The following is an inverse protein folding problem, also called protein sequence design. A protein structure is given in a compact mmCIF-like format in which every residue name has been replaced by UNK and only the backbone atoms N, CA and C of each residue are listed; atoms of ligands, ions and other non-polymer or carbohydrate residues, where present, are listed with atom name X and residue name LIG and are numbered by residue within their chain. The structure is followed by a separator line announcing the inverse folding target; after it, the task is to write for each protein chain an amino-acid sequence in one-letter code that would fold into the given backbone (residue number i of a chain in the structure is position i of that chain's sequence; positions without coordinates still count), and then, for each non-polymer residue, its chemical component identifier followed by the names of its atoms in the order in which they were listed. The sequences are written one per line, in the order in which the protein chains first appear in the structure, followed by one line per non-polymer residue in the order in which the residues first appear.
data_IF_287160165063
#
_entry.id   IF_287160165063
#
_cell.length_a   1.000
_cell.length_b   1.000
_cell.length_c   1.000
_cell.angle_alpha   90.00
_cell.angle_beta   90.00
_cell.angle_gamma   90.00
#
_symmetry.space_group_name_H-M   'P 1'
#
loop_
_entity.id
_entity.type
_entity.pdbx_description
1 polymer ?
#
# COMPACT_ATOMS: atom_id res chain seq x y z
N UNK A 1 -12.90 27.76 11.64
CA UNK A 1 -11.56 27.46 12.33
C UNK A 1 -11.78 26.16 11.65
N UNK A 2 -11.14 25.42 10.62
CA UNK A 2 -11.35 24.18 10.42
C UNK A 2 -10.21 23.35 11.27
N UNK A 3 -9.95 22.30 12.12
CA UNK A 3 -9.07 21.77 12.90
C UNK A 3 -8.13 21.31 12.00
N UNK A 4 -6.73 21.33 11.95
CA UNK A 4 -5.90 20.72 11.00
C UNK A 4 -5.88 19.60 11.59
N UNK A 5 -6.02 18.44 10.59
CA UNK A 5 -5.62 17.09 10.69
C UNK A 5 -4.54 16.62 10.84
N UNK A 6 -4.50 16.23 12.01
CA UNK A 6 -2.97 15.86 12.51
C UNK A 6 -2.61 14.08 12.45
N UNK A 7 -2.02 13.59 11.57
CA UNK A 7 -1.75 12.79 11.27
C UNK A 7 -0.24 11.86 11.92
N UNK A 8 -0.31 11.30 13.49
CA UNK A 8 0.80 10.55 14.22
C UNK A 8 1.60 9.76 12.76
N UNK A 9 3.14 9.45 13.37
CA UNK A 9 4.15 9.25 12.40
C UNK A 9 3.14 7.43 12.45
N UNK A 10 3.13 6.98 13.70
CA UNK A 10 2.10 5.80 14.40
C UNK A 10 1.70 5.30 13.11
N UNK A 11 0.50 6.53 13.28
CA UNK A 11 -0.74 6.14 12.54
C UNK A 11 -0.66 5.50 10.57
N UNK A 12 1.01 6.50 10.58
CA UNK A 12 1.07 6.49 9.06
C UNK A 12 1.56 5.19 8.79
N UNK A 13 2.37 4.57 9.56
CA UNK A 13 2.75 3.10 9.52
C UNK A 13 2.43 2.55 9.61
N UNK A 14 1.03 2.60 10.98
CA UNK A 14 0.21 1.49 10.63
C UNK A 14 -1.06 1.20 9.57
N UNK A 15 -0.85 2.42 8.88
CA UNK A 15 -1.32 2.48 7.25
C UNK A 15 -0.86 1.64 6.39
N UNK A 16 0.56 2.28 6.34
CA UNK A 16 1.38 1.47 5.67
C UNK A 16 1.58 -0.22 5.60
N UNK A 17 1.19 -0.68 7.02
CA UNK A 17 1.11 -2.24 6.96
C UNK A 17 -0.40 -2.44 6.62
N UNK A 18 -1.30 -1.59 6.70
CA UNK A 18 -2.55 -1.80 5.84
C UNK A 18 -2.90 -2.05 4.65
N UNK A 19 -1.84 -1.12 3.84
CA UNK A 19 -1.85 -1.62 2.48
C UNK A 19 -0.97 -2.68 1.93
N UNK A 20 -0.04 -2.70 2.53
CA UNK A 20 0.67 -3.86 2.27
C UNK A 20 -0.45 -5.08 2.16
N UNK A 21 -0.40 -5.66 3.16
CA UNK A 21 -1.71 -6.60 3.16
C UNK A 21 -2.55 -6.55 2.52
N UNK A 22 -2.77 -5.25 2.22
CA UNK A 22 -4.10 -5.09 0.52
C UNK A 22 -2.75 -5.77 -0.40
N UNK A 23 -1.82 -5.16 -0.94
CA UNK A 23 -0.56 -5.97 -1.85
C UNK A 23 -0.74 -7.43 -2.02
N UNK A 24 -0.89 -7.76 -0.57
CA UNK A 24 -0.79 -9.33 -0.53
C UNK A 24 -1.82 -9.96 -1.04
N UNK A 25 -2.93 -9.95 0.11
CA UNK A 25 -4.49 -10.42 -0.59
C UNK A 25 -4.64 -10.56 -2.42
N UNK A 26 -4.36 -8.85 -2.88
CA UNK A 26 -3.89 -8.94 -4.60
C UNK A 26 -3.18 -9.65 -5.13
N UNK A 27 -2.17 -10.08 -4.53
CA UNK A 27 -1.48 -10.84 -5.45
C UNK A 27 -1.79 -12.26 -5.24
N UNK A 28 -2.36 -12.79 -4.23
CA UNK A 28 -3.29 -13.55 -3.71
C UNK A 28 -4.32 -14.34 -4.84
N UNK A 29 -5.28 -12.90 -4.73
CA UNK A 29 -6.05 -13.17 -5.95
C UNK A 29 -5.53 -13.20 -7.50
N UNK A 30 -4.39 -12.86 -7.66
CA UNK A 30 -3.97 -12.88 -9.39
C UNK A 30 -3.27 -14.02 -9.45
N UNK A 31 -3.01 -14.64 -8.50
CA UNK A 31 -2.63 -16.26 -8.58
C UNK A 31 -3.84 -17.45 -8.35
N UNK A 32 -4.51 -16.46 -8.00
CA UNK A 32 -5.74 -17.95 -8.00
C UNK A 32 -6.56 -17.60 -9.04
N UNK A 33 -6.76 -16.57 -10.24
CA UNK A 33 -7.06 -15.94 -11.28
C UNK A 33 -6.31 -16.54 -12.26
N UNK A 34 -4.94 -16.97 -12.19
CA UNK A 34 -3.95 -17.75 -13.03
C UNK A 34 -4.30 -19.42 -12.86
N UNK A 35 -4.68 -20.05 -11.88
CA UNK A 35 -4.95 -21.18 -11.70
C UNK A 35 -6.32 -21.18 -12.16
N UNK A 36 -7.45 -20.63 -12.57
CA UNK A 36 -8.61 -20.61 -12.71
C UNK A 36 -8.56 -20.54 -14.18
N UNK A 37 -7.69 -19.68 -14.84
CA UNK A 37 -7.77 -20.04 -16.21
C UNK A 37 -8.12 -20.97 -16.42
N UNK A 38 -8.86 -20.92 -17.31
CA UNK A 38 -9.92 -22.35 -17.09
C UNK A 38 -9.38 -23.02 -18.89
N UNK A 39 -8.69 -24.37 -18.89
CA UNK A 39 -8.60 -24.93 -19.48
C UNK A 39 -9.47 -25.03 -20.82
N UNK A 40 -9.57 -24.70 -22.33
CA UNK A 40 -10.04 -24.71 -23.16
C UNK A 40 -10.94 -25.85 -23.31
N UNK A 41 -10.82 -27.04 -22.90
CA UNK A 41 -11.40 -28.07 -22.57
C UNK A 41 -12.30 -28.03 -21.65
N UNK A 42 -12.44 -27.60 -20.55
CA UNK A 42 -13.50 -27.22 -19.67
C UNK A 42 -14.40 -26.28 -19.64
N UNK A 43 -15.10 -25.89 -21.11
CA UNK A 43 -16.17 -25.15 -21.35
C UNK A 43 -16.71 -26.21 -22.27
N UNK A 44 -16.66 -27.76 -22.22
CA UNK A 44 -17.31 -27.93 -23.02
C UNK A 44 -17.43 -28.31 -25.08
N UNK A 45 -17.81 -28.87 -25.75
CA UNK A 45 -17.65 -28.81 -26.49
C UNK A 45 -18.55 -27.94 -27.38
N UNK A 46 -19.62 -27.73 -26.99
CA UNK A 46 -20.59 -26.09 -27.39
C UNK A 46 -19.94 -25.55 -26.92
N UNK A 47 -19.69 -24.87 -25.84
CA UNK A 47 -18.64 -23.65 -25.49
C UNK A 47 -17.07 -23.39 -26.12
N UNK A 48 -16.98 -24.01 -27.08
CA UNK A 48 -15.16 -24.09 -27.19
C UNK A 48 -14.72 -22.30 -27.69
N UNK A 49 -16.00 -21.86 -28.54
CA UNK A 49 -15.53 -20.63 -29.25
C UNK A 49 -15.07 -19.41 -27.90
N UNK A 50 -15.71 -19.69 -26.81
CA UNK A 50 -16.14 -18.97 -25.85
C UNK A 50 -14.56 -18.19 -25.18
N UNK A 51 -13.32 -19.46 -25.35
CA UNK A 51 -12.59 -19.14 -24.77
C UNK A 51 -11.54 -17.86 -25.57
N UNK A 52 -11.63 -17.80 -26.57
CA UNK A 52 -10.66 -16.86 -28.17
C UNK A 52 -11.80 -15.83 -27.77
N UNK A 53 -12.87 -15.91 -27.59
CA UNK A 53 -13.71 -14.21 -26.78
C UNK A 53 -13.35 -13.81 -25.59
N UNK A 54 -13.51 -14.23 -24.79
CA UNK A 54 -12.52 -14.11 -23.44
C UNK A 54 -11.41 -13.51 -23.00
N UNK A 55 -10.01 -14.13 -23.74
CA UNK A 55 -9.00 -14.43 -23.91
C UNK A 55 -8.72 -13.15 -23.34
N UNK A 56 -8.55 -11.95 -24.13
CA UNK A 56 -8.00 -10.39 -24.25
C UNK A 56 -8.67 -10.09 -22.91
N UNK A 57 -10.18 -10.09 -22.55
CA UNK A 57 -10.66 -9.68 -20.98
C UNK A 57 -9.92 -9.95 -20.15
N UNK A 58 -9.12 -11.73 -20.18
CA UNK A 58 -8.57 -11.67 -18.82
C UNK A 58 -7.23 -11.73 -19.12
N UNK A 59 -6.38 -11.39 -20.12
CA UNK A 59 -5.47 -11.25 -20.25
C UNK A 59 -5.07 -9.47 -19.19
N UNK A 60 -6.29 -8.56 -19.93
CA UNK A 60 -6.10 -7.17 -19.33
C UNK A 60 -6.62 -6.51 -18.01
N UNK A 61 -7.35 -7.55 -17.86
CA UNK A 61 -7.77 -8.35 -16.31
C UNK A 61 -6.48 -8.48 -15.06
N UNK A 62 -5.83 -9.58 -15.90
CA UNK A 62 -4.44 -9.74 -15.10
C UNK A 62 -3.33 -8.76 -15.00
N UNK A 63 -3.03 -8.23 -16.49
CA UNK A 63 -2.57 -6.38 -16.28
C UNK A 63 -2.79 -6.08 -15.01
N UNK A 64 -4.03 -5.33 -15.08
CA UNK A 64 -4.40 -4.34 -13.90
C UNK A 64 -4.57 -5.09 -12.86
N UNK A 65 -4.59 -6.30 -12.60
CA UNK A 65 -4.14 -6.95 -11.09
C UNK A 65 -2.50 -6.64 -10.42
N UNK A 66 -1.82 -6.99 -11.67
CA UNK A 66 -0.18 -6.54 -11.75
C UNK A 66 -0.10 -5.34 -11.14
N UNK A 67 -0.62 -4.36 -11.73
CA UNK A 67 -0.36 -2.67 -11.56
C UNK A 67 -1.33 -2.27 -10.21
N UNK A 68 -2.17 -3.11 -10.24
CA UNK A 68 -2.41 -2.45 -9.01
C UNK A 68 -1.76 -3.39 -7.29
N UNK A 69 -0.82 -4.63 -7.51
CA UNK A 69 -0.02 -4.94 -6.55
C UNK A 69 0.87 -4.22 -6.60
N UNK A 70 1.79 -3.90 -7.75
CA UNK A 70 2.71 -2.87 -7.87
C UNK A 70 2.56 -1.53 -6.99
N UNK A 71 1.50 -0.52 -7.55
CA UNK A 71 1.17 0.66 -7.17
C UNK A 71 0.80 0.15 -5.55
N UNK A 72 0.16 -0.80 -4.67
CA UNK A 72 -0.19 -0.96 -3.73
C UNK A 72 1.35 -1.34 -3.22
N UNK A 73 2.12 -2.06 -3.22
CA UNK A 73 3.55 -2.25 -2.86
C UNK A 73 4.43 -1.02 -2.38
N UNK A 74 4.52 0.12 -3.62
CA UNK A 74 5.03 1.12 -4.00
C UNK A 74 4.04 2.31 -2.47
N UNK A 75 3.04 2.40 -2.58
CA UNK A 75 2.14 3.19 -1.85
C UNK A 75 2.57 2.91 -0.28
N UNK A 76 2.62 1.33 -0.05
CA UNK A 76 3.19 1.30 0.94
C UNK A 76 4.66 1.46 1.88
N UNK A 77 5.58 1.38 0.48
CA UNK A 77 7.16 1.76 0.87
C UNK A 77 7.16 3.44 1.15
N UNK A 78 6.70 3.97 0.34
CA UNK A 78 6.34 5.42 0.22
C UNK A 78 6.11 6.06 1.85
N UNK A 79 4.88 5.28 2.32
CA UNK A 79 4.13 5.72 3.70
C UNK A 79 5.22 5.09 4.58
N UNK A 80 5.87 4.49 4.77
CA UNK A 80 6.81 3.69 5.79
C UNK A 80 7.89 4.99 5.30
N UNK A 81 8.05 5.11 4.51
CA UNK A 81 9.68 6.39 4.17
C UNK A 81 9.00 7.70 4.79
N UNK A 82 7.62 7.85 4.73
CA UNK A 82 7.16 9.04 5.44
C UNK A 82 7.26 9.32 6.67
N UNK A 83 6.70 8.35 7.49
CA UNK A 83 6.98 7.92 8.76
C UNK A 83 8.49 8.08 9.70
N UNK A 84 9.35 7.25 8.88
CA UNK A 84 10.54 6.97 9.17
C UNK A 84 10.74 9.03 9.26
N UNK A 85 10.78 9.23 8.51
CA UNK A 85 11.27 10.75 7.67
C UNK A 85 10.20 12.04 9.11
N UNK A 86 9.28 11.62 9.21
CA UNK A 86 8.39 12.46 10.05
C UNK A 86 9.29 11.97 11.61
N UNK A 87 9.16 10.66 12.00
CA UNK A 87 10.31 10.50 13.16
C UNK A 87 11.63 10.69 13.61
N UNK A 88 11.98 11.13 12.21
CA UNK A 88 13.47 11.60 12.45
C UNK A 88 13.64 13.56 12.64
N UNK A 89 12.30 14.20 11.91
CA UNK A 89 12.18 15.35 12.16
C UNK A 89 11.88 15.95 13.20
N UNK A 90 10.83 15.03 13.83
CA UNK A 90 10.87 15.22 15.24
C UNK A 90 11.41 15.04 16.43
N UNK A 91 12.50 14.06 16.06
CA UNK A 91 13.83 13.75 17.14
C UNK A 91 15.10 14.75 16.93
N UNK A 92 15.27 15.12 15.62
CA UNK A 92 15.98 16.44 15.41
C UNK A 92 15.53 17.56 15.76
N UNK A 93 14.43 18.00 15.92
CA UNK A 93 13.74 18.94 16.57
C UNK A 93 14.18 18.76 17.46
N UNK A 94 13.22 18.04 18.63
CA UNK A 94 13.80 18.06 20.29
C UNK A 94 14.95 17.95 20.54
N UNK A 95 15.94 17.33 19.81
CA UNK A 95 17.41 17.87 20.16
C UNK A 95 17.99 18.81 20.42
N UNK A 96 17.58 19.45 19.20
CA UNK A 96 17.71 21.47 19.20
C UNK A 96 17.59 21.72 20.13
N UNK A 97 15.98 21.90 20.33
CA UNK A 97 15.41 22.10 21.15
C UNK A 97 16.13 22.21 22.73
N UNK A 98 16.63 20.91 23.20
CA UNK A 98 17.15 20.51 24.24
C UNK A 98 18.53 21.12 24.32
N UNK A 99 19.18 21.28 23.04
CA UNK A 99 20.65 21.88 22.87
C UNK A 99 20.44 23.03 23.20
N UNK A 100 19.45 23.90 22.17
CA UNK A 100 19.43 25.48 22.26
C UNK A 100 18.52 25.87 23.90
N UNK A 101 18.06 24.95 24.70
CA UNK A 101 16.96 25.24 25.79
C UNK A 101 18.08 25.47 27.33
N UNK A 102 19.73 24.58 27.02
CA UNK A 102 20.11 24.49 28.32
C UNK A 102 19.51 23.77 29.82
N UNK A 103 20.39 23.71 31.25
CA UNK A 103 20.15 23.06 31.54
C UNK A 103 18.90 23.56 32.62
N UNK A 104 18.66 24.78 32.24
CA UNK A 104 17.01 25.43 33.08
C UNK A 104 16.06 26.32 32.33
N UNK A 105 15.27 26.02 31.27
CA UNK A 105 13.90 26.42 30.98
C UNK A 105 12.91 26.15 32.28
N UNK A 106 12.99 26.68 33.23
CA UNK A 106 11.71 26.43 33.89
C UNK A 106 10.66 27.57 33.19
N UNK A 107 10.12 27.02 32.22
CA UNK A 107 8.77 27.71 31.04
C UNK A 107 7.54 28.07 32.58
N UNK A 108 7.67 28.96 33.09
CA UNK A 108 6.46 29.40 33.84
C UNK A 108 4.82 29.10 32.87
N UNK A 109 4.60 27.70 33.49
CA UNK A 109 3.19 27.25 33.07
C UNK A 109 2.00 28.34 33.69
#
# INVERSE_FOLDING_TARGET
MTAAMEFPAASVLQHAVAVSKASEQMAQARAAVRTVSVDTQAYGQLCQFLPGLLSPLFGSAAEVMNEAVDALTETALKLRATAMAMDSTDAGTANRLDNAGGPNLALPL
#
